data_IF_756656241077
#
_entry.id   IF_756656241077
#
_cell.length_a   1.000
_cell.length_b   1.000
_cell.length_c   1.000
_cell.angle_alpha   90.00
_cell.angle_beta   90.00
_cell.angle_gamma   90.00
#
_symmetry.space_group_name_H-M   'P 1'
#
loop_
_entity.id
_entity.type
_entity.pdbx_description
1 polymer ?
#
# COMPACT_ATOMS: atom_id res chain seq x y z
N UNK A 1 19.52 -19.17 -3.06
CA UNK A 1 19.57 -18.52 -1.85
C UNK A 1 17.65 -17.44 -2.45
N UNK A 2 18.05 -17.11 -3.34
CA UNK A 2 17.33 -15.88 -3.81
C UNK A 2 15.67 -15.96 -4.07
N UNK A 3 15.79 -17.39 -4.42
CA UNK A 3 14.33 -18.41 -4.52
C UNK A 3 13.10 -18.74 -3.52
N UNK A 4 14.40 -18.60 -2.41
CA UNK A 4 13.23 -18.62 -0.82
C UNK A 4 12.91 -17.22 -0.09
N UNK A 5 13.54 -16.58 -0.63
CA UNK A 5 13.57 -14.86 -0.49
C UNK A 5 12.30 -13.88 -0.99
N UNK A 6 11.62 -14.83 -2.31
CA UNK A 6 10.45 -14.38 -2.80
C UNK A 6 9.75 -14.58 -1.78
N UNK A 7 9.40 -15.84 -1.65
CA UNK A 7 8.77 -16.48 -1.33
C UNK A 7 8.33 -15.96 0.47
N UNK A 8 8.66 -14.91 1.02
CA UNK A 8 8.68 -14.54 2.50
C UNK A 8 7.98 -13.23 1.98
N UNK A 9 8.24 -12.56 0.68
CA UNK A 9 7.72 -11.12 0.40
C UNK A 9 6.52 -11.40 0.20
N UNK A 10 5.94 -12.27 -0.55
CA UNK A 10 5.04 -13.14 -0.92
C UNK A 10 3.59 -12.87 -0.29
N UNK A 11 3.94 -13.02 1.19
CA UNK A 11 3.27 -12.82 2.81
C UNK A 11 3.07 -12.05 3.47
N UNK A 12 3.99 -11.02 2.91
CA UNK A 12 3.91 -9.57 4.08
C UNK A 12 3.27 -8.65 2.72
N UNK A 13 3.42 -8.71 1.90
CA UNK A 13 2.72 -7.10 1.04
C UNK A 13 1.34 -7.85 0.57
N UNK A 14 0.61 -8.12 1.66
CA UNK A 14 -1.08 -8.05 1.24
C UNK A 14 -1.64 -7.08 2.07
N UNK A 15 -1.85 -6.22 1.38
CA UNK A 15 -2.87 -5.16 1.69
C UNK A 15 -4.37 -5.33 1.04
N UNK A 16 -4.46 -6.68 1.71
CA UNK A 16 -5.89 -6.98 0.80
C UNK A 16 -7.31 -6.50 2.28
N UNK A 17 -7.64 -5.64 1.58
CA UNK A 17 -9.37 -5.16 1.75
C UNK A 17 -9.72 -3.82 1.27
N UNK A 18 -9.86 -3.57 -0.17
CA UNK A 18 -10.70 -2.77 -0.26
C UNK A 18 -12.34 -2.72 -0.95
N UNK A 19 -12.03 -4.07 -0.45
CA UNK A 19 -13.98 -4.52 -0.54
C UNK A 19 -14.59 -3.91 0.38
N UNK A 20 -14.02 -3.34 1.48
CA UNK A 20 -14.63 -2.94 3.00
C UNK A 20 -14.41 -1.32 2.83
N UNK A 21 -13.62 -0.76 2.05
CA UNK A 21 -13.33 0.73 2.07
C UNK A 21 -14.65 1.18 1.21
N UNK A 22 -15.42 0.43 0.39
CA UNK A 22 -16.87 0.68 -0.44
C UNK A 22 -17.58 0.81 0.45
N UNK A 23 -17.69 0.24 1.78
CA UNK A 23 -19.37 0.14 2.44
C UNK A 23 -19.46 1.37 3.44
N UNK A 24 -18.35 2.22 3.59
CA UNK A 24 -18.34 3.23 4.43
C UNK A 24 -18.73 4.98 3.55
N UNK A 25 -19.08 4.98 2.35
CA UNK A 25 -19.28 6.24 1.80
C UNK A 25 -20.90 5.68 0.99
N UNK A 26 -21.80 5.66 1.35
CA UNK A 26 -23.31 5.09 1.63
C UNK A 26 -24.12 6.09 2.21
N UNK A 27 -25.00 6.94 1.81
CA UNK A 27 -25.87 7.50 2.20
C UNK A 27 -25.40 9.11 2.97
N UNK A 28 -26.10 10.05 2.63
CA UNK A 28 -25.90 11.69 3.07
C UNK A 28 -26.30 11.57 4.46
N UNK A 29 -25.64 10.84 5.03
CA UNK A 29 -26.48 11.60 6.79
C UNK A 29 -25.13 12.47 7.37
N UNK A 30 -26.16 13.43 7.47
CA UNK A 30 -25.51 14.93 8.28
C UNK A 30 -24.75 14.51 9.62
N UNK A 31 -23.80 13.32 9.96
CA UNK A 31 -23.74 12.92 11.44
C UNK A 31 -22.08 13.86 10.89
N UNK A 32 -21.47 14.39 11.81
CA UNK A 32 -20.21 14.83 11.10
C UNK A 32 -19.13 14.42 12.40
N UNK A 33 -19.36 13.30 12.25
CA UNK A 33 -19.05 11.94 13.19
C UNK A 33 -17.98 10.81 11.96
N UNK A 34 -16.67 10.86 11.83
CA UNK A 34 -15.88 9.83 11.65
C UNK A 34 -16.14 8.42 12.07
N UNK A 35 -15.81 7.52 10.96
CA UNK A 35 -16.03 6.19 11.66
C UNK A 35 -15.40 5.94 12.66
N UNK A 36 -16.42 4.85 13.70
CA UNK A 36 -15.03 4.39 14.79
C UNK A 36 -13.86 4.11 14.64
N UNK A 37 -13.57 3.67 13.77
CA UNK A 37 -11.89 3.34 13.66
C UNK A 37 -11.20 4.43 13.37
N UNK A 38 -11.37 5.61 13.25
CA UNK A 38 -11.02 6.45 12.65
C UNK A 38 -10.20 7.83 14.13
N UNK A 39 -9.24 8.19 14.34
CA UNK A 39 -9.36 9.33 15.03
C UNK A 39 -10.89 10.49 14.56
N UNK A 40 -11.29 10.77 16.04
CA UNK A 40 -12.28 11.39 15.99
C UNK A 40 -11.92 13.02 16.29
N UNK A 41 -12.87 13.47 15.75
CA UNK A 41 -12.37 15.47 15.80
C UNK A 41 -12.17 15.81 17.23
N UNK A 42 -12.51 15.65 18.54
CA UNK A 42 -13.10 15.68 19.72
C UNK A 42 -11.78 14.85 20.72
N UNK A 43 -11.35 13.85 20.11
CA UNK A 43 -10.09 13.01 20.70
C UNK A 43 -8.58 13.97 20.43
N UNK A 44 -8.29 13.97 21.51
CA UNK A 44 -6.16 13.74 21.26
C UNK A 44 -5.47 12.94 20.38
N UNK A 45 -4.63 12.76 20.18
CA UNK A 45 -4.08 11.82 19.39
C UNK A 45 -3.74 10.17 20.92
N UNK A 46 -3.33 10.92 21.67
CA UNK A 46 -2.87 10.07 23.03
C UNK A 46 -4.57 9.03 23.42
N UNK A 47 -5.61 10.21 23.38
CA UNK A 47 -6.84 9.72 23.74
C UNK A 47 -7.30 8.43 22.48
N UNK A 48 -6.88 8.66 21.09
CA UNK A 48 -7.41 7.71 20.40
C UNK A 48 -6.10 6.52 20.38
N UNK A 49 -5.10 7.17 20.42
CA UNK A 49 -4.33 5.64 20.54
C UNK A 49 -4.94 4.78 21.99
N UNK A 50 -5.21 5.07 23.08
CA UNK A 50 -5.51 4.41 24.38
C UNK A 50 -7.43 3.68 23.78
N UNK A 51 -7.88 4.35 23.10
CA UNK A 51 -9.00 3.91 22.83
C UNK A 51 -8.89 2.82 21.71
N UNK A 52 -7.81 2.58 20.66
CA UNK A 52 -8.10 1.59 20.02
C UNK A 52 -6.01 1.10 19.40
N UNK A 53 -5.78 -0.01 20.74
CA UNK A 53 -5.15 -0.25 20.70
C UNK A 53 -4.83 -1.07 19.95
N UNK A 54 -3.55 -1.52 17.96
CA UNK A 54 -3.32 -1.91 17.35
C UNK A 54 -3.58 -3.44 17.57
N UNK A 55 -2.47 -3.87 18.85
CA UNK A 55 -2.06 -5.54 19.49
C UNK A 55 -3.40 -5.74 19.99
N UNK A 56 -4.90 -5.12 19.98
CA UNK A 56 -5.75 -5.82 21.01
C UNK A 56 -7.49 -5.45 19.79
N UNK A 57 -7.24 -4.09 19.60
CA UNK A 57 -8.42 -3.79 18.65
C UNK A 57 -8.67 -4.91 17.68
N UNK A 58 -9.77 -5.47 17.46
CA UNK A 58 -9.76 -6.64 16.75
C UNK A 58 -10.81 -6.00 15.28
N UNK A 59 -10.38 -6.68 13.91
CA UNK A 59 -11.53 -6.63 13.00
C UNK A 59 -13.21 -6.84 13.49
N UNK A 60 -13.94 -7.47 13.82
CA UNK A 60 -15.13 -7.84 14.34
C UNK A 60 -15.75 -6.30 15.40
N UNK A 61 -14.29 -5.43 15.46
CA UNK A 61 -14.80 -4.14 16.65
C UNK A 61 -14.99 -3.06 16.18
N UNK A 62 -14.22 -2.87 14.67
CA UNK A 62 -14.09 -1.36 14.41
C UNK A 62 -13.64 -1.76 12.45
N UNK A 63 -13.50 -2.93 12.15
CA UNK A 63 -12.78 -3.21 10.86
C UNK A 63 -11.44 -3.86 10.62
N UNK A 64 -11.14 -3.72 9.84
CA UNK A 64 -9.89 -4.52 9.50
C UNK A 64 -8.88 -3.28 9.51
N UNK A 65 -9.15 -1.79 9.84
CA UNK A 65 -8.37 -0.93 9.83
C UNK A 65 -8.69 0.14 10.47
N UNK A 66 -7.78 0.68 11.28
CA UNK A 66 -7.50 1.74 12.11
C UNK A 66 -6.90 3.07 11.18
N UNK A 67 -7.92 4.11 11.41
CA UNK A 67 -7.09 5.24 10.59
C UNK A 67 -6.56 6.38 11.30
N UNK A 68 -5.79 7.07 10.67
CA UNK A 68 -5.90 8.86 10.63
C UNK A 68 -5.33 9.42 9.92
N UNK A 69 -5.95 10.83 10.01
CA UNK A 69 -6.04 11.41 8.88
C UNK A 69 -4.84 12.76 9.17
N UNK A 70 -4.37 13.10 8.10
CA UNK A 70 -3.91 14.78 8.88
C UNK A 70 -4.58 15.74 8.46
N UNK A 71 -5.42 16.38 9.57
CA UNK A 71 -6.34 16.89 9.79
C UNK A 71 -6.02 18.70 8.75
N UNK A 72 -4.74 18.79 8.68
CA UNK A 72 -4.41 19.83 7.24
C UNK A 72 -4.56 20.21 6.20
N UNK A 73 -4.41 18.93 5.80
CA UNK A 73 -4.20 18.70 4.02
C UNK A 73 -5.75 18.28 3.48
N UNK A 74 -6.13 18.83 2.27
CA UNK A 74 -7.35 19.00 1.66
C UNK A 74 -7.34 16.90 1.22
N UNK A 75 -8.70 16.65 1.21
CA UNK A 75 -9.19 15.16 1.27
C UNK A 75 -8.07 14.24 0.53
N UNK A 76 -7.90 13.10 1.89
CA UNK A 76 -7.10 11.99 0.76
C UNK A 76 -7.06 11.49 -0.33
N UNK A 77 -8.18 11.36 -0.86
CA UNK A 77 -9.06 10.53 -1.51
C UNK A 77 -9.64 11.32 -2.38
N UNK A 78 -8.10 11.92 -3.35
CA UNK A 78 -9.82 13.40 -4.25
C UNK A 78 -10.27 11.98 -5.78
N UNK A 79 -10.50 11.12 -5.11
CA UNK A 79 -11.19 10.05 -6.20
C UNK A 79 -12.34 9.77 -6.19
N UNK A 80 -13.43 10.12 -7.22
CA UNK A 80 -14.58 8.97 -6.93
C UNK A 80 -14.99 7.75 -6.90
N UNK A 81 -16.26 6.98 -6.36
CA UNK A 81 -16.60 6.12 -6.72
C UNK A 81 -16.45 5.82 -8.37
N UNK A 82 -16.41 6.67 -9.23
CA UNK A 82 -16.70 6.24 -10.39
C UNK A 82 -15.40 6.38 -11.15
N UNK A 83 -14.61 7.35 -10.49
CA UNK A 83 -12.89 6.98 -10.69
C UNK A 83 -12.36 5.80 -10.64
N UNK A 84 -12.88 5.20 -9.69
CA UNK A 84 -12.37 4.03 -9.08
C UNK A 84 -12.59 3.06 -10.17
N UNK A 85 -14.08 3.27 -10.42
CA UNK A 85 -14.73 1.88 -11.25
C UNK A 85 -14.09 1.66 -12.66
N UNK A 86 -14.13 3.26 -13.12
CA UNK A 86 -13.20 3.41 -14.33
C UNK A 86 -11.65 3.06 -14.45
N UNK A 87 -10.68 3.04 -13.11
CA UNK A 87 -9.50 2.45 -13.14
C UNK A 87 -9.36 1.28 -13.39
N UNK A 88 -10.34 0.09 -12.43
CA UNK A 88 -10.83 -1.00 -12.27
C UNK A 88 -11.23 -1.63 -13.77
N UNK A 89 -12.07 -1.04 -14.29
CA UNK A 89 -12.49 -1.74 -15.41
C UNK A 89 -11.30 -1.08 -16.73
N UNK A 90 -10.79 -0.11 -17.04
CA UNK A 90 -9.71 -0.25 -17.95
C UNK A 90 -8.39 -1.01 -17.42
N UNK A 91 -7.96 -1.11 -16.51
CA UNK A 91 -7.20 -1.87 -15.69
C UNK A 91 -7.60 -3.70 -16.04
N UNK A 92 -7.92 -3.80 -15.93
CA UNK A 92 -8.79 -5.32 -16.22
C UNK A 92 -8.24 -5.23 -17.85
N UNK A 93 -8.98 -4.43 -18.30
CA UNK A 93 -9.06 -4.30 -20.10
C UNK A 93 -6.98 -4.67 -20.50
N UNK A 94 -6.46 -3.75 -19.93
CA UNK A 94 -5.05 -3.41 -19.90
C UNK A 94 -4.33 -4.76 -19.21
N UNK A 95 -4.59 -5.76 -18.69
CA UNK A 95 -4.16 -6.91 -17.74
C UNK A 95 -4.46 -7.93 -18.77
N UNK A 96 -5.69 -8.02 -19.28
CA UNK A 96 -6.15 -8.76 -20.13
C UNK A 96 -5.65 -9.21 -21.34
N UNK A 97 -5.34 -7.72 -22.44
CA UNK A 97 -4.54 -7.68 -23.66
C UNK A 97 -3.12 -8.04 -23.53
N UNK A 98 -2.76 -7.91 -21.93
CA UNK A 98 -1.12 -8.51 -21.95
C UNK A 98 -1.20 -9.98 -22.51
N UNK A 99 -1.73 -10.65 -20.97
CA UNK A 99 -2.35 -11.91 -21.10
C UNK A 99 -2.23 -12.42 -22.48
N UNK A 100 -3.13 -12.03 -23.16
CA UNK A 100 -3.32 -12.67 -24.58
C UNK A 100 -2.02 -11.96 -25.88
N UNK A 101 -1.21 -10.37 -25.59
CA UNK A 101 -0.37 -10.32 -26.11
C UNK A 101 1.15 -11.59 -25.56
N UNK A 102 1.12 -11.62 -24.60
CA UNK A 102 2.19 -12.70 -24.04
C UNK A 102 1.65 -14.05 -24.49
N UNK A 103 0.75 -14.50 -24.41
CA UNK A 103 0.46 -15.52 -25.21
C UNK A 103 1.11 -16.05 -26.96
N UNK A 104 0.57 -15.03 -27.47
CA UNK A 104 0.62 -14.99 -28.87
C UNK A 104 2.33 -14.91 -28.72
N UNK A 105 3.06 -13.95 -28.11
CA UNK A 105 4.35 -13.92 -28.31
C UNK A 105 4.82 -15.48 -28.07
N UNK A 106 4.69 -15.99 -27.19
CA UNK A 106 5.41 -17.39 -26.42
C UNK A 106 5.01 -18.41 -27.77
N UNK A 107 3.34 -18.16 -28.24
CA UNK A 107 3.50 -18.65 -29.89
C UNK A 107 4.71 -18.37 -30.70
N UNK A 108 4.02 -17.88 -31.02
CA UNK A 108 5.64 -16.73 -32.60
C UNK A 108 7.12 -17.03 -32.01
N UNK A 109 7.28 -17.24 -30.96
CA UNK A 109 8.50 -17.59 -30.29
C UNK A 109 8.75 -19.03 -30.14
N UNK A 110 8.29 -19.85 -30.12
CA UNK A 110 7.88 -21.18 -29.79
C UNK A 110 9.58 -21.98 -30.02
N UNK A 111 9.58 -21.81 -31.66
CA UNK A 111 11.19 -22.24 -31.80
C UNK A 111 12.61 -21.42 -32.10
N UNK A 112 12.18 -20.19 -31.74
CA UNK A 112 12.95 -18.92 -30.92
C UNK A 112 13.58 -19.25 -29.95
N UNK A 113 14.86 -18.43 -29.62
CA UNK A 113 15.68 -18.44 -28.19
C UNK A 113 14.70 -17.38 -27.25
N UNK A 114 14.41 -17.98 -26.16
CA UNK A 114 14.22 -18.13 -25.15
C UNK A 114 14.27 -16.33 -24.58
N UNK A 115 15.80 -15.80 -24.53
CA UNK A 115 16.22 -14.65 -24.44
C UNK A 115 15.66 -13.92 -25.23
N UNK A 116 15.14 -13.68 -26.44
CA UNK A 116 14.67 -13.11 -27.44
C UNK A 116 12.63 -12.96 -26.90
N UNK A 117 12.31 -13.84 -26.35
CA UNK A 117 10.65 -13.87 -25.89
C UNK A 117 11.07 -13.15 -24.82
N UNK A 118 11.69 -13.48 -23.94
CA UNK A 118 11.86 -12.62 -22.47
C UNK A 118 11.99 -11.37 -22.83
N UNK A 119 12.75 -10.38 -23.97
CA UNK A 119 12.89 -9.00 -24.24
C UNK A 119 11.76 -8.53 -24.78
N UNK A 120 10.94 -9.31 -25.42
CA UNK A 120 9.39 -8.81 -25.80
C UNK A 120 8.94 -8.69 -25.20
N UNK A 121 9.02 -9.83 -23.95
CA UNK A 121 7.42 -9.97 -23.22
C UNK A 121 8.06 -8.60 -21.85
N UNK A 122 9.77 -8.57 -21.61
CA UNK A 122 10.12 -7.15 -20.90
C UNK A 122 9.36 -5.78 -21.67
N UNK A 123 9.37 -5.71 -23.15
CA UNK A 123 9.36 -4.35 -23.48
C UNK A 123 7.27 -4.20 -23.08
N UNK A 124 6.78 -5.14 -23.54
CA UNK A 124 5.34 -5.06 -23.26
C UNK A 124 5.05 -5.00 -21.95
N UNK A 125 5.47 -5.48 -20.85
CA UNK A 125 4.98 -5.68 -19.20
C UNK A 125 5.38 -4.00 -19.12
N UNK A 126 6.57 -3.12 -19.26
CA UNK A 126 7.05 -1.89 -18.88
C UNK A 126 5.88 -0.99 -20.03
N UNK A 127 4.99 -1.81 -20.89
CA UNK A 127 4.10 -0.88 -22.10
C UNK A 127 2.80 -0.90 -20.85
N UNK A 128 2.75 -2.06 -20.51
CA UNK A 128 1.58 -2.45 -19.57
C UNK A 128 1.63 -1.24 -18.07
N UNK A 129 2.67 -1.42 -17.65
CA UNK A 129 2.77 -0.33 -15.90
C UNK A 129 2.54 1.21 -16.26
N UNK A 130 2.90 1.69 -17.26
CA UNK A 130 3.06 2.81 -18.27
C UNK A 130 1.34 3.24 -18.39
N UNK A 131 1.13 2.30 -18.72
CA UNK A 131 -0.24 2.55 -19.19
C UNK A 131 -1.22 2.44 -17.88
N UNK A 132 -1.13 1.58 -17.03
CA UNK A 132 -1.77 1.12 -15.44
C UNK A 132 -1.40 2.66 -15.29
N UNK A 133 -0.45 3.19 -14.95
CA UNK A 133 -0.39 4.81 -14.06
C UNK A 133 -1.21 5.88 -15.19
N UNK A 134 -0.84 5.98 -16.24
CA UNK A 134 -1.43 6.85 -16.92
C UNK A 134 -3.14 6.82 -16.53
N UNK A 135 -3.60 5.47 -16.86
CA UNK A 135 -4.93 5.12 -16.38
C UNK A 135 -5.49 5.94 -15.02
N UNK A 136 -4.31 5.73 -13.16
CA UNK A 136 -4.40 5.96 -12.34
C UNK A 136 -4.53 7.29 -12.49
N UNK A 137 -3.59 8.26 -13.30
CA UNK A 137 -4.03 9.49 -13.23
C UNK A 137 -5.24 10.14 -13.78
N UNK A 138 -5.73 9.70 -14.73
CA UNK A 138 -6.70 10.42 -15.55
C UNK A 138 -7.68 10.06 -14.43
N UNK A 139 -7.87 9.44 -13.62
CA UNK A 139 -8.74 8.84 -12.70
C UNK A 139 -8.41 9.31 -10.95
N UNK A 140 -7.63 10.36 -11.13
CA UNK A 140 -7.57 10.39 -9.84
C UNK A 140 -7.09 10.03 -8.32
N UNK A 141 -6.47 8.94 -9.02
CA UNK A 141 -6.01 7.85 -8.17
C UNK A 141 -4.57 7.67 -7.74
N UNK A 142 -4.14 8.82 -6.96
CA UNK A 142 -2.62 9.52 -6.94
C UNK A 142 -2.01 9.10 -5.79
N UNK A 143 -2.87 8.68 -4.79
CA UNK A 143 -2.20 7.82 -3.72
C UNK A 143 -1.01 6.92 -3.82
N UNK A 144 -0.50 7.12 -2.66
CA UNK A 144 0.45 5.95 -2.28
C UNK A 144 1.13 5.60 -0.89
N UNK A 145 1.55 4.08 -0.72
CA UNK A 145 1.83 4.39 0.81
C UNK A 145 3.05 3.68 1.02
N UNK A 146 4.11 4.06 2.16
CA UNK A 146 5.34 3.28 2.40
C UNK A 146 4.49 2.31 3.46
N UNK A 147 4.98 0.92 3.55
CA UNK A 147 4.45 -0.33 4.46
C UNK A 147 5.89 -0.70 5.21
N UNK A 148 5.28 -0.41 6.42
CA UNK A 148 5.98 -1.09 7.66
C UNK A 148 5.23 -3.16 8.22
N UNK A 149 6.05 -3.47 8.63
CA UNK A 149 5.15 -4.87 9.41
C UNK A 149 6.34 -5.28 10.60
N UNK A 150 5.86 -4.04 11.75
CA UNK A 150 5.90 -4.30 12.91
C UNK A 150 5.43 -5.85 13.19
N UNK A 151 6.42 -6.40 14.55
CA UNK A 151 5.82 -7.92 15.10
C UNK A 151 4.15 -6.95 16.21
N UNK A 152 3.62 -7.99 16.08
CA UNK A 152 2.76 -7.82 17.19
C UNK A 152 3.39 -6.84 18.71
N UNK A 153 4.35 -7.58 19.36
CA UNK A 153 4.90 -7.20 20.09
C UNK A 153 5.64 -5.43 20.16
N UNK A 154 5.31 -5.32 19.21
CA UNK A 154 6.12 -3.74 19.17
C UNK A 154 4.95 -2.64 18.26
N UNK A 155 3.58 -3.19 17.82
CA UNK A 155 2.70 -2.67 16.48
C UNK A 155 2.35 -1.66 17.59
N UNK A 156 2.03 -1.09 18.46
CA UNK A 156 1.47 0.05 19.70
C UNK A 156 2.31 0.93 19.48
N UNK A 157 3.98 0.59 19.51
CA UNK A 157 5.10 1.29 19.69
C UNK A 157 5.38 2.37 18.50
N UNK A 158 5.30 1.24 17.71
CA UNK A 158 5.51 1.91 16.16
C UNK A 158 3.89 2.69 15.66
N UNK A 159 2.94 2.37 15.74
CA UNK A 159 1.60 2.84 15.92
C UNK A 159 1.93 4.51 16.26
N UNK A 160 1.94 4.31 17.76
CA UNK A 160 2.10 5.58 18.23
C UNK A 160 2.85 6.41 17.35
N UNK A 161 4.01 5.96 17.10
CA UNK A 161 5.31 7.02 16.53
C UNK A 161 4.55 7.89 15.05
N UNK A 162 4.07 6.86 14.72
CA UNK A 162 3.22 6.96 13.30
C UNK A 162 2.48 7.62 13.14
N UNK A 163 1.52 7.26 14.32
CA UNK A 163 0.34 8.32 14.60
C UNK A 163 0.63 10.12 15.19
N UNK A 164 1.19 9.54 15.88
CA UNK A 164 1.90 11.50 16.46
C UNK A 164 2.62 12.23 15.33
N UNK A 165 3.44 11.12 14.36
CA UNK A 165 4.40 12.21 13.33
C UNK A 165 3.36 12.52 12.49
N UNK A 166 2.29 11.86 11.89
CA UNK A 166 1.30 11.99 11.01
C UNK A 166 0.43 13.12 11.51
N UNK A 167 -0.06 13.01 12.80
CA UNK A 167 -1.23 14.06 13.69
C UNK A 167 -0.32 15.58 13.04
N UNK A 168 1.20 15.61 13.55
CA UNK A 168 2.09 16.92 13.39
C UNK A 168 2.20 17.32 12.21
N UNK A 169 2.00 16.85 11.12
CA UNK A 169 2.41 16.89 9.55
C UNK A 169 3.63 16.13 9.56
N UNK A 170 4.44 16.14 9.99
CA UNK A 170 5.85 15.04 9.76
C UNK A 170 5.87 14.32 8.74
N UNK A 171 4.98 13.18 8.67
CA UNK A 171 4.85 12.26 8.23
C UNK A 171 3.76 12.53 6.67
N UNK A 172 3.17 11.92 5.73
CA UNK A 172 2.50 12.52 4.72
C UNK A 172 0.89 12.62 5.48
N UNK A 173 -0.30 12.42 4.14
CA UNK A 173 -1.57 12.76 4.08
C UNK A 173 -2.26 12.05 5.10
N UNK A 174 -1.92 10.56 5.67
CA UNK A 174 -2.53 9.82 6.70
C UNK A 174 -1.70 8.53 6.63
N UNK A 175 -2.01 7.64 7.63
CA UNK A 175 -1.36 6.27 7.95
C UNK A 175 -2.75 5.44 8.65
N UNK A 176 -2.54 4.55 8.19
CA UNK A 176 -3.70 2.95 9.03
C UNK A 176 -2.57 2.30 9.16
N UNK A 177 -3.29 1.22 10.01
CA UNK A 177 -2.49 0.22 10.76
C UNK A 177 -4.06 -0.86 10.71
N UNK A 178 -3.42 -2.50 10.58
CA UNK A 178 -4.49 -3.52 10.64
C UNK A 178 -5.05 -3.54 11.81
N UNK A 179 -6.14 -3.87 12.04
CA UNK A 179 -6.32 -4.80 13.45
C UNK A 179 -6.11 -6.18 13.76
N UNK A 180 -6.65 -6.59 14.71
CA UNK A 180 -6.12 -8.25 14.97
C UNK A 180 -7.25 -9.06 14.41
N UNK A 181 -6.95 -9.42 12.95
CA UNK A 181 -7.82 -10.15 12.72
C UNK A 181 -8.08 -11.39 13.13
N UNK A 182 -7.57 -12.30 14.54
CA UNK A 182 -7.79 -13.27 14.91
C UNK A 182 -7.33 -14.60 14.18
N UNK A 183 -6.62 -14.83 13.29
CA UNK A 183 -6.40 -16.09 12.72
C UNK A 183 -5.48 -16.15 13.64
N UNK A 184 -4.70 -16.69 14.51
CA UNK A 184 -3.94 -16.99 15.57
C UNK A 184 -4.17 -17.97 15.74
N UNK A 185 -4.14 -19.26 15.00
CA UNK A 185 -4.45 -20.84 16.06
C UNK A 185 -3.74 -21.13 17.30
N UNK A 186 -4.01 -22.01 18.25
CA UNK A 186 -3.20 -22.18 19.46
C UNK A 186 -1.83 -22.25 18.86
N UNK A 187 -0.71 -22.21 19.39
CA UNK A 187 0.13 -22.26 19.38
C UNK A 187 1.43 -21.80 18.09
N UNK A 188 0.91 -21.30 17.47
CA UNK A 188 0.74 -20.23 16.08
C UNK A 188 1.35 -18.44 16.65
N UNK A 189 2.32 -18.09 16.13
CA UNK A 189 2.82 -16.87 16.15
C UNK A 189 2.43 -15.93 15.39
N UNK A 190 1.55 -14.93 16.07
CA UNK A 190 0.56 -13.91 15.13
C UNK A 190 1.09 -13.34 14.02
N UNK A 191 1.11 -13.21 13.10
CA UNK A 191 1.62 -12.35 11.86
C UNK A 191 2.05 -11.19 12.47
N UNK A 192 3.20 -10.43 11.70
CA UNK A 192 3.07 -9.21 11.31
C UNK A 192 2.25 -8.10 11.32
N UNK A 193 1.80 -6.73 11.85
CA UNK A 193 0.88 -5.78 11.49
C UNK A 193 0.94 -4.80 10.81
N UNK A 194 0.32 -5.01 9.37
CA UNK A 194 0.82 -4.07 8.55
C UNK A 194 0.25 -2.28 8.77
N UNK A 195 1.34 -1.85 8.66
CA UNK A 195 1.41 -0.07 9.31
C UNK A 195 1.70 0.68 7.57
N UNK A 196 0.44 1.51 7.30
CA UNK A 196 0.86 2.19 5.85
C UNK A 196 0.63 3.55 5.99
N UNK A 197 1.60 4.32 5.47
CA UNK A 197 1.92 5.85 5.58
C UNK A 197 1.57 5.96 4.30
N UNK A 198 1.01 7.19 4.09
CA UNK A 198 0.52 7.45 2.76
C UNK A 198 1.08 9.14 2.32
N UNK A 199 1.15 9.11 1.03
CA UNK A 199 1.32 10.57 0.36
C UNK A 199 0.37 10.75 -0.70
N UNK A 200 0.21 11.86 -1.09
CA UNK A 200 -1.09 12.43 -1.78
C UNK A 200 -0.36 11.73 -3.21
N UNK A 201 0.73 11.66 -3.82
CA UNK A 201 0.49 11.47 -5.07
C UNK A 201 2.09 10.64 -5.11
N UNK A 202 1.97 9.72 -5.76
CA UNK A 202 3.08 8.64 -6.28
C UNK A 202 4.16 9.05 -7.33
N UNK A 203 3.62 10.16 -7.89
CA UNK A 203 4.65 10.93 -8.96
C UNK A 203 5.44 11.90 -8.44
N UNK A 204 4.73 12.89 -6.89
CA UNK A 204 5.64 13.45 -6.30
C UNK A 204 6.88 12.86 -5.74
N UNK A 205 7.93 12.59 -6.26
CA UNK A 205 9.18 11.42 -5.63
C UNK A 205 9.54 12.65 -4.37
N UNK A 206 9.30 14.54 -4.58
CA UNK A 206 9.96 15.02 -3.09
C UNK A 206 9.48 14.52 -1.70
N UNK A 207 8.01 14.47 -2.10
CA UNK A 207 7.07 13.98 -0.67
C UNK A 207 7.36 12.66 0.02
N UNK A 208 7.64 11.15 -1.33
CA UNK A 208 7.76 10.33 -1.20
C UNK A 208 9.29 10.18 -0.24
N UNK A 209 10.71 11.07 -1.18
CA UNK A 209 11.75 11.26 -0.15
C UNK A 209 11.52 11.69 1.11
N UNK A 210 10.98 12.85 1.22
CA UNK A 210 10.68 13.96 2.57
C UNK A 210 10.26 12.46 3.57
N UNK A 211 9.03 12.07 3.50
CA UNK A 211 8.31 11.12 4.03
C UNK A 211 9.33 10.11 4.73
N UNK A 212 9.99 9.41 3.70
CA UNK A 212 11.09 7.92 4.03
C UNK A 212 12.11 8.75 5.20
N UNK A 213 12.53 10.00 4.72
CA UNK A 213 13.91 10.66 5.43
C UNK A 213 13.08 10.50 6.59
N UNK A 214 12.06 11.37 6.95
CA UNK A 214 11.39 11.67 8.08
C UNK A 214 11.37 9.94 9.60
N UNK A 215 10.73 8.89 8.55
CA UNK A 215 10.63 7.82 8.97
C UNK A 215 11.87 7.51 9.18
N UNK A 216 12.99 7.63 8.95
CA UNK A 216 14.29 6.54 9.05
C UNK A 216 14.78 7.37 10.41
N UNK A 217 15.10 9.16 10.36
CA UNK A 217 14.66 9.56 11.58
C UNK A 217 14.31 9.24 12.72
N UNK A 218 13.07 8.90 12.44
CA UNK A 218 11.82 8.53 13.66
C UNK A 218 12.25 6.93 14.05
N UNK A 219 13.06 6.02 13.20
CA UNK A 219 13.74 4.79 13.69
C UNK A 219 12.49 3.91 13.33
N UNK A 220 11.83 4.02 12.11
CA UNK A 220 10.28 3.44 11.87
C UNK A 220 10.75 2.09 10.98
N UNK A 221 12.16 2.13 10.52
CA UNK A 221 13.00 1.17 9.59
C UNK A 221 14.17 1.83 9.96
N UNK A 222 15.46 0.36 9.60
CA UNK A 222 16.78 0.41 9.87
C UNK A 222 16.68 0.73 8.52
N UNK A 223 17.95 1.10 7.76
CA UNK A 223 19.42 0.57 6.84
C UNK A 223 20.77 0.14 7.10
N UNK A 224 20.96 -0.88 6.32
CA UNK A 224 22.59 -1.23 6.41
C UNK A 224 22.62 -2.82 5.58
N UNK A 225 23.29 -2.90 5.86
CA UNK A 225 24.13 -4.59 5.98
C UNK A 225 22.91 -5.52 6.66
N UNK A 226 21.89 -6.39 6.09
CA UNK A 226 21.06 -7.78 6.80
C UNK A 226 20.07 -6.72 6.67
N UNK A 227 19.47 -5.18 6.95
CA UNK A 227 18.48 -5.06 7.28
C UNK A 227 17.43 -5.05 5.59
N UNK A 228 16.47 -5.02 5.89
CA UNK A 228 15.26 -5.68 4.75
C UNK A 228 14.65 -4.04 4.37
N UNK A 229 14.27 -4.01 3.29
CA UNK A 229 14.19 -2.52 2.66
C UNK A 229 12.89 -2.39 2.87
N UNK A 230 12.22 -1.48 3.31
CA UNK A 230 10.85 -1.14 3.11
C UNK A 230 9.98 -0.53 1.72
N UNK A 231 8.87 -0.72 1.30
CA UNK A 231 8.73 -0.78 0.05
C UNK A 231 7.46 0.30 -0.05
N UNK A 232 7.10 0.93 -0.61
CA UNK A 232 6.45 2.33 -1.17
C UNK A 232 5.70 1.10 -2.52
N UNK A 233 4.15 1.66 -2.29
CA UNK A 233 3.13 1.01 -3.52
C UNK A 233 2.06 2.15 -3.56
N UNK A 234 1.79 2.24 -4.84
CA UNK A 234 0.52 2.82 -5.10
C UNK A 234 -0.85 2.35 -5.12
N UNK A 235 -2.00 2.95 -4.52
CA UNK A 235 -3.19 2.87 -4.60
C UNK A 235 -3.92 2.06 -5.90
N UNK A 236 -3.49 2.69 -7.07
CA UNK A 236 -3.44 2.31 -8.43
C UNK A 236 -3.23 0.17 -8.88
N UNK A 237 -2.41 0.00 -8.26
CA UNK A 237 -1.63 -1.40 -8.13
C UNK A 237 -2.57 -2.13 -7.00
N UNK A 238 -2.77 -1.45 -5.92
CA UNK A 238 -4.20 -1.97 -4.99
C UNK A 238 -5.43 -2.34 -5.70
N UNK A 239 -5.83 -1.50 -6.46
CA UNK A 239 -7.48 -1.24 -6.77
C UNK A 239 -7.10 -2.71 -7.89
N UNK A 240 -6.06 -2.82 -8.27
CA UNK A 240 -6.07 -3.69 -9.55
C UNK A 240 -5.34 -5.17 -8.96
N UNK A 241 -5.41 -5.44 -7.41
CA UNK A 241 -4.83 -6.49 -7.21
C UNK A 241 -3.52 -7.28 -7.83
N UNK A 242 -2.92 -6.15 -7.31
CA UNK A 242 -1.54 -6.54 -8.48
C UNK A 242 -0.75 -6.50 -6.91
N UNK A 243 -0.74 -7.93 -6.54
CA UNK A 243 0.57 -8.59 -5.80
C UNK A 243 1.50 -8.78 -5.46
N UNK A 244 2.23 -9.42 -4.55
CA UNK A 244 3.56 -10.39 -5.05
C UNK A 244 3.16 -11.59 -5.58
N UNK A 245 4.30 -12.64 -7.03
CA UNK A 245 3.68 -13.41 -7.32
C UNK A 245 2.44 -13.43 -8.26
N UNK A 246 2.41 -12.07 -8.86
CA UNK A 246 1.00 -11.82 -10.11
C UNK A 246 1.42 -12.20 -11.10
N UNK A 247 0.29 -13.00 -11.87
CA UNK A 247 0.95 -13.61 -13.02
C UNK A 247 0.78 -12.83 -14.60
N UNK A 248 1.41 -11.52 -14.30
CA UNK A 248 1.95 -10.49 -15.09
C UNK A 248 3.41 -10.29 -14.89
N UNK A 249 3.80 -10.58 -13.73
CA UNK A 249 5.69 -10.41 -13.83
C UNK A 249 5.40 -8.83 -13.47
N UNK A 250 4.68 -8.47 -12.88
CA UNK A 250 5.07 -6.66 -12.45
C UNK A 250 5.37 -6.47 -10.75
N UNK A 251 5.76 -5.52 -10.78
CA UNK A 251 6.43 -5.57 -9.70
C UNK A 251 5.16 -4.92 -8.82
N UNK A 252 5.00 -5.24 -7.71
CA UNK A 252 3.91 -4.73 -6.58
C UNK A 252 4.17 -3.58 -5.64
N UNK A 253 5.48 -3.34 -5.75
CA UNK A 253 5.97 -2.10 -5.56
C UNK A 253 6.51 -1.22 -6.56
N UNK A 254 6.38 -0.15 -6.45
CA UNK A 254 6.92 1.23 -6.99
C UNK A 254 8.50 1.63 -7.01
N UNK A 255 8.83 1.35 -5.45
CA UNK A 255 10.01 2.01 -4.90
C UNK A 255 10.49 1.11 -3.99
N UNK A 256 11.61 0.80 -3.36
CA UNK A 256 12.24 0.57 -1.85
C UNK A 256 13.07 1.82 -1.13
N UNK A 257 13.08 1.97 0.03
CA UNK A 257 13.61 2.69 0.79
C UNK A 257 15.36 2.91 0.29
N UNK A 258 16.07 2.00 -0.26
CA UNK A 258 17.20 1.69 -0.52
C UNK A 258 17.49 2.28 -1.88
N UNK A 259 16.70 2.15 -2.44
CA UNK A 259 16.68 2.85 -4.07
C UNK A 259 16.19 4.65 -3.28
N UNK A 260 15.27 4.60 -2.98
CA UNK A 260 14.85 6.73 -2.56
C UNK A 260 16.20 6.91 -1.92
N UNK A 261 16.23 6.47 -0.83
CA UNK A 261 17.85 7.07 -0.23
C UNK A 261 18.34 7.62 -0.96
N UNK A 262 18.72 7.03 -2.17
CA UNK A 262 19.85 7.49 -3.36
C UNK A 262 19.40 8.46 -4.17
N UNK A 263 18.36 9.22 -4.59
CA UNK A 263 17.88 10.27 -5.01
C UNK A 263 18.71 11.45 -5.25
N UNK A 264 18.72 11.71 -3.85
CA UNK A 264 19.37 13.15 -3.32
C UNK A 264 20.58 13.12 -3.03
N UNK A 265 21.36 11.79 -3.16
CA UNK A 265 22.99 11.40 -3.14
C UNK A 265 23.33 11.74 -4.46
#
# INVERSE_FOLDING_TARGET
MQRNMDKDMDVEMTDVDHKEDEQYDEEGDTTTKRPPAYRQQSETVSQFLTRLPPSTTTAASVGPWIWLIQRARPDPSPHTREDIGNHIGRGAQLLRAFREKTSALRAEYRDQPQSALERKITVERKKLEVDILETARTNKILSGKWMLFPSVKTVDRVWRIVAEATAKGQLGIGAKVATDGGNSGPGATAPPRLICVYTADFADKEEIWRVLVRMKELSLFRTGEGERPIYYKCDAYTWLEIMGNNGYGLRPSMYSSTEVLKWKK
#
